data_IF_745519138390
#
_entry.id   IF_745519138390
#
_cell.length_a   1.000
_cell.length_b   1.000
_cell.length_c   1.000
_cell.angle_alpha   90.00
_cell.angle_beta   90.00
_cell.angle_gamma   90.00
#
_symmetry.space_group_name_H-M   'P 1'
#
loop_
_entity.id
_entity.type
_entity.pdbx_description
1 polymer ?
#
# COMPACT_ATOMS: atom_id res chain seq x y z
N UNK A 1 16.69 5.06 -27.49
CA UNK A 1 16.64 3.50 -27.52
C UNK A 1 15.61 3.47 -26.00
N UNK A 2 14.63 2.89 -26.37
CA UNK A 2 13.67 2.38 -25.43
C UNK A 2 14.09 1.47 -24.57
N UNK A 3 13.47 1.53 -23.04
CA UNK A 3 14.30 0.98 -21.84
C UNK A 3 13.86 -0.55 -22.41
N UNK A 4 13.00 -0.88 -23.24
CA UNK A 4 12.32 -2.04 -23.97
C UNK A 4 13.59 -2.55 -25.03
N UNK A 5 13.86 -2.17 -25.83
CA UNK A 5 14.78 -2.16 -26.74
C UNK A 5 16.62 -2.31 -26.24
N UNK A 6 16.77 -1.67 -24.90
CA UNK A 6 18.03 -1.89 -24.14
C UNK A 6 17.99 -3.60 -23.03
N UNK A 7 16.90 -3.73 -23.23
CA UNK A 7 16.45 -5.48 -22.66
C UNK A 7 16.41 -6.22 -23.50
N UNK A 8 16.14 -5.96 -24.32
CA UNK A 8 16.54 -7.15 -25.83
C UNK A 8 17.74 -7.32 -26.62
N UNK A 9 18.51 -6.20 -26.16
CA UNK A 9 19.79 -5.96 -26.78
C UNK A 9 20.71 -7.14 -25.68
N UNK A 10 20.11 -6.88 -24.22
CA UNK A 10 20.71 -7.64 -22.76
C UNK A 10 20.40 -9.26 -23.22
N UNK A 11 19.36 -9.77 -23.74
CA UNK A 11 18.88 -10.82 -23.46
C UNK A 11 19.41 -11.34 -24.44
N UNK A 12 19.52 -11.00 -26.12
CA UNK A 12 20.72 -11.46 -26.75
C UNK A 12 22.19 -11.30 -27.00
N UNK A 13 22.64 -10.80 -25.74
CA UNK A 13 23.51 -10.47 -25.19
C UNK A 13 24.43 -11.79 -24.26
N UNK A 14 23.21 -11.98 -23.43
CA UNK A 14 23.11 -12.72 -22.27
C UNK A 14 22.88 -14.49 -23.17
N UNK A 15 22.17 -14.35 -24.37
CA UNK A 15 21.96 -15.55 -25.05
C UNK A 15 23.51 -16.02 -25.71
N UNK A 16 24.26 -15.03 -26.38
CA UNK A 16 25.27 -15.01 -27.20
C UNK A 16 26.47 -15.41 -26.39
N UNK A 17 26.45 -14.79 -25.24
CA UNK A 17 27.70 -14.94 -24.28
C UNK A 17 27.31 -15.65 -23.01
N UNK A 18 26.93 -16.51 -22.90
CA UNK A 18 26.44 -16.96 -21.58
C UNK A 18 27.58 -18.30 -21.40
N UNK A 19 28.51 -18.25 -22.50
CA UNK A 19 29.68 -19.12 -22.03
C UNK A 19 31.20 -18.45 -21.59
N UNK A 20 30.96 -17.16 -21.34
CA UNK A 20 31.94 -16.52 -21.29
C UNK A 20 32.28 -15.72 -19.55
N UNK A 21 33.25 -16.90 -19.09
CA UNK A 21 33.05 -16.61 -17.72
C UNK A 21 33.32 -15.42 -17.46
N UNK A 22 33.13 -14.14 -16.80
CA UNK A 22 33.49 -13.16 -16.45
C UNK A 22 34.78 -13.06 -16.08
N UNK A 23 36.09 -12.71 -16.75
CA UNK A 23 37.64 -12.78 -16.77
C UNK A 23 38.13 -12.36 -15.01
N UNK A 24 37.91 -13.82 -14.59
CA UNK A 24 38.48 -14.13 -13.36
C UNK A 24 39.42 -14.95 -13.11
N UNK A 25 41.12 -13.93 -13.90
CA UNK A 25 42.30 -15.14 -13.20
C UNK A 25 42.30 -16.18 -12.07
N UNK A 26 42.41 -17.14 -13.15
CA UNK A 26 43.32 -18.24 -11.92
C UNK A 26 42.27 -19.13 -10.42
N UNK A 27 41.25 -19.35 -10.28
CA UNK A 27 40.39 -19.99 -9.90
C UNK A 27 39.25 -20.69 -9.45
N UNK A 28 39.34 -21.88 -9.17
CA UNK A 28 37.76 -22.41 -9.13
C UNK A 28 36.38 -21.86 -9.74
N UNK A 29 36.01 -21.88 -10.65
CA UNK A 29 34.85 -21.32 -11.13
C UNK A 29 33.62 -21.37 -10.22
N UNK A 30 33.30 -20.60 -9.42
CA UNK A 30 32.28 -20.41 -8.77
C UNK A 30 30.93 -20.22 -9.24
N UNK A 31 29.98 -20.89 -9.23
CA UNK A 31 28.59 -21.14 -9.93
C UNK A 31 28.19 -19.74 -9.57
N UNK A 32 27.46 -18.97 -10.51
CA UNK A 32 27.05 -17.63 -10.35
C UNK A 32 25.21 -17.96 -11.29
N UNK A 33 24.58 -16.70 -10.39
CA UNK A 33 23.60 -17.17 -11.13
C UNK A 33 22.84 -15.55 -11.30
N UNK A 34 22.52 -15.62 -12.61
CA UNK A 34 21.49 -14.64 -12.75
C UNK A 34 20.56 -14.08 -12.43
N UNK A 35 20.47 -12.74 -11.67
CA UNK A 35 18.81 -12.31 -11.29
C UNK A 35 18.46 -11.10 -12.18
N UNK A 36 17.04 -11.29 -12.86
CA UNK A 36 16.44 -10.15 -13.46
C UNK A 36 15.39 -9.46 -11.85
N UNK A 37 15.47 -8.12 -11.84
CA UNK A 37 15.11 -7.57 -10.65
C UNK A 37 13.84 -7.15 -10.83
N UNK A 38 14.25 -6.52 -12.14
CA UNK A 38 13.05 -5.29 -12.76
C UNK A 38 13.38 -5.19 -14.54
N UNK A 39 11.91 -5.41 -14.28
CA UNK A 39 11.23 -5.49 -15.99
C UNK A 39 11.22 -4.92 -16.70
N UNK A 40 11.34 -4.29 -18.06
CA UNK A 40 10.81 -2.77 -18.65
C UNK A 40 9.40 -2.52 -18.56
N UNK A 41 8.80 -1.41 -18.24
CA UNK A 41 7.50 -1.15 -17.98
C UNK A 41 6.88 -1.70 -20.17
N UNK A 42 6.38 -2.44 -20.27
CA UNK A 42 6.08 -2.67 -21.61
C UNK A 42 4.21 -2.24 -21.68
N UNK A 43 3.96 -1.00 -22.06
CA UNK A 43 2.50 -0.10 -22.14
C UNK A 43 1.55 -0.72 -23.80
N UNK A 44 0.97 -1.66 -23.40
CA UNK A 44 0.49 -1.57 -25.24
C UNK A 44 0.50 -3.00 -25.49
N UNK A 45 0.15 -3.73 -26.81
CA UNK A 45 -0.44 -5.25 -27.02
C UNK A 45 1.56 -5.43 -28.01
N UNK A 46 2.11 -4.23 -28.05
CA UNK A 46 2.78 -4.46 -29.33
C UNK A 46 4.21 -4.71 -28.01
N UNK A 47 4.10 -3.66 -27.50
CA UNK A 47 5.37 -3.75 -26.38
C UNK A 47 5.33 -4.97 -25.43
N UNK A 48 4.23 -5.43 -25.15
CA UNK A 48 4.26 -6.58 -24.23
C UNK A 48 4.23 -7.89 -25.39
N UNK A 49 4.23 -8.42 -26.47
CA UNK A 49 4.09 -8.92 -27.28
C UNK A 49 5.98 -9.27 -27.70
N UNK A 50 6.84 -8.04 -27.85
CA UNK A 50 7.87 -7.84 -27.56
C UNK A 50 8.90 -8.60 -26.35
N UNK A 51 8.28 -7.66 -25.64
CA UNK A 51 8.69 -8.40 -23.87
C UNK A 51 8.42 -9.81 -23.58
N UNK A 52 7.21 -10.37 -23.98
CA UNK A 52 7.28 -11.88 -24.11
C UNK A 52 8.36 -12.58 -25.20
N UNK A 53 8.22 -12.35 -26.08
CA UNK A 53 9.15 -12.98 -26.78
C UNK A 53 10.50 -13.02 -26.78
N UNK A 54 11.13 -11.77 -25.92
CA UNK A 54 12.21 -11.57 -25.16
C UNK A 54 12.79 -12.77 -23.94
N UNK A 55 11.72 -12.78 -23.31
CA UNK A 55 11.45 -13.49 -22.07
C UNK A 55 11.64 -15.47 -22.30
N UNK A 56 10.48 -15.64 -23.42
CA UNK A 56 10.39 -16.69 -23.87
C UNK A 56 11.69 -17.21 -24.13
N UNK A 57 12.26 -16.67 -25.34
CA UNK A 57 13.64 -16.79 -25.75
C UNK A 57 14.51 -17.10 -24.54
N UNK A 58 14.85 -16.20 -23.55
CA UNK A 58 16.15 -16.09 -22.54
C UNK A 58 15.80 -17.44 -21.63
N UNK A 59 14.54 -17.52 -21.43
CA UNK A 59 14.22 -18.60 -20.58
C UNK A 59 14.64 -20.77 -21.28
N UNK A 60 14.27 -20.16 -22.41
CA UNK A 60 14.35 -21.48 -23.55
C UNK A 60 15.72 -21.67 -23.74
N UNK A 61 16.41 -20.79 -23.46
CA UNK A 61 17.86 -20.60 -23.56
C UNK A 61 18.84 -20.72 -22.99
N UNK A 62 18.34 -20.45 -21.67
CA UNK A 62 19.27 -20.03 -20.79
C UNK A 62 20.32 -21.43 -19.94
N UNK A 63 21.47 -20.90 -20.00
CA UNK A 63 22.60 -21.98 -19.92
C UNK A 63 22.84 -21.77 -18.04
N UNK A 64 22.30 -20.85 -17.23
CA UNK A 64 23.05 -20.57 -15.98
C UNK A 64 21.50 -20.51 -15.39
N UNK A 65 21.55 -20.77 -14.12
CA UNK A 65 20.16 -20.43 -13.45
C UNK A 65 19.74 -19.46 -13.26
N UNK A 66 18.55 -19.20 -13.99
CA UNK A 66 18.09 -17.41 -14.07
C UNK A 66 17.17 -17.20 -13.09
N UNK A 67 16.55 -15.96 -12.15
CA UNK A 67 15.48 -15.67 -11.12
C UNK A 67 15.44 -14.50 -11.99
N UNK A 68 13.54 -14.38 -12.06
CA UNK A 68 12.64 -13.04 -12.49
C UNK A 68 11.94 -13.10 -11.35
N UNK A 69 12.57 -11.55 -10.46
CA UNK A 69 11.41 -11.40 -10.18
C UNK A 69 10.80 -10.06 -10.56
N UNK A 70 8.89 -10.58 -10.03
CA UNK A 70 7.79 -9.65 -10.71
C UNK A 70 7.17 -9.58 -9.51
N UNK A 71 6.90 -8.24 -9.43
CA UNK A 71 5.98 -7.43 -8.40
C UNK A 71 4.44 -7.65 -8.70
N UNK A 72 3.54 -8.26 -7.99
CA UNK A 72 2.25 -8.20 -8.62
C UNK A 72 1.66 -7.29 -8.05
N UNK A 73 1.52 -5.83 -8.52
CA UNK A 73 0.40 -4.98 -7.82
C UNK A 73 -0.96 -5.66 -8.26
N UNK A 74 -1.30 -6.10 -6.60
CA UNK A 74 -2.97 -5.79 -6.82
C UNK A 74 -4.01 -4.64 -6.91
N UNK A 75 -4.22 -4.66 -8.29
CA UNK A 75 -5.19 -3.09 -8.13
C UNK A 75 -6.50 -4.01 -7.62
N UNK A 76 -6.82 -3.31 -6.57
CA UNK A 76 -8.28 -3.20 -6.12
C UNK A 76 -9.09 -3.19 -7.12
N UNK A 77 -9.87 -3.79 -8.04
CA UNK A 77 -11.32 -3.04 -8.10
C UNK A 77 -11.07 -2.08 -9.64
N UNK A 78 -9.61 -1.86 -10.04
CA UNK A 78 -10.38 -1.35 -11.58
C UNK A 78 -10.02 -2.08 -12.74
N UNK A 79 -11.35 -2.33 -13.31
CA UNK A 79 -11.22 -3.09 -14.54
C UNK A 79 -10.53 -3.24 -15.85
N UNK A 80 -9.02 -2.82 -15.37
CA UNK A 80 -8.38 -2.54 -15.86
C UNK A 80 -6.89 -3.44 -16.88
N UNK A 81 -6.52 -3.19 -17.80
CA UNK A 81 -5.76 -4.07 -19.02
C UNK A 81 -4.46 -5.07 -18.24
N UNK A 82 -3.98 -4.34 -17.40
CA UNK A 82 -3.22 -5.02 -16.61
C UNK A 82 -2.93 -5.79 -15.58
N UNK A 83 -4.20 -6.87 -15.55
CA UNK A 83 -4.20 -8.07 -14.17
C UNK A 83 -3.93 -9.07 -15.81
N UNK A 84 -4.14 -9.08 -16.85
CA UNK A 84 -4.44 -9.97 -17.78
C UNK A 84 -3.13 -9.56 -18.54
N UNK A 85 -2.29 -8.66 -18.83
CA UNK A 85 -0.96 -8.64 -18.86
C UNK A 85 0.04 -9.35 -17.99
N UNK A 86 -0.52 -9.68 -16.60
CA UNK A 86 0.96 -10.41 -15.96
C UNK A 86 0.63 -11.81 -16.40
N UNK A 87 -0.70 -12.49 -16.21
CA UNK A 87 -1.08 -13.78 -16.35
C UNK A 87 -0.99 -14.42 -17.67
N UNK A 88 -0.88 -13.19 -19.02
CA UNK A 88 -0.51 -13.78 -20.33
C UNK A 88 1.29 -13.42 -20.22
N UNK A 89 1.76 -12.77 -19.47
CA UNK A 89 3.44 -12.95 -19.23
C UNK A 89 3.41 -13.91 -18.20
N UNK A 90 3.18 -14.48 -17.55
CA UNK A 90 3.13 -15.95 -16.78
C UNK A 90 3.02 -17.08 -17.71
N UNK A 91 2.10 -17.15 -18.59
CA UNK A 91 1.92 -18.43 -19.30
C UNK A 91 2.97 -18.51 -19.87
N UNK A 92 3.54 -17.44 -20.53
CA UNK A 92 4.28 -16.85 -21.85
C UNK A 92 5.92 -17.86 -21.28
N UNK A 93 6.19 -17.36 -19.94
CA UNK A 93 7.35 -18.03 -19.17
C UNK A 93 7.14 -19.19 -18.83
N UNK A 94 5.81 -19.71 -18.16
CA UNK A 94 5.90 -21.48 -17.83
C UNK A 94 5.78 -22.02 -19.08
N UNK A 95 4.68 -22.19 -20.59
CA UNK A 95 4.81 -22.23 -21.46
C UNK A 95 6.75 -22.55 -21.93
N UNK A 96 7.52 -21.89 -21.61
CA UNK A 96 8.96 -21.36 -22.07
C UNK A 96 9.93 -22.67 -20.77
N UNK A 97 9.41 -23.11 -20.15
CA UNK A 97 10.00 -24.09 -19.08
C UNK A 97 10.25 -23.13 -18.05
N UNK A 98 9.85 -22.07 -17.56
CA UNK A 98 9.99 -21.47 -16.06
C UNK A 98 9.07 -22.08 -15.24
N UNK A 99 9.53 -21.78 -13.96
CA UNK A 99 8.75 -21.98 -12.59
C UNK A 99 8.26 -21.12 -11.82
N UNK A 100 7.31 -20.88 -11.75
CA UNK A 100 6.77 -19.85 -10.52
C UNK A 100 6.59 -19.83 -9.27
N UNK A 101 7.33 -19.47 -8.14
CA UNK A 101 7.29 -19.22 -7.03
C UNK A 101 6.67 -18.52 -6.47
N UNK A 102 4.84 -18.47 -5.95
CA UNK A 102 4.50 -17.60 -5.16
C UNK A 102 4.87 -17.34 -4.12
N UNK A 103 5.09 -16.03 -3.71
CA UNK A 103 5.29 -15.68 -1.92
C UNK A 103 4.38 -14.85 -1.68
N UNK A 104 3.95 -15.66 -0.63
CA UNK A 104 2.31 -15.33 0.51
C UNK A 104 2.72 -14.58 1.22
N UNK A 105 1.87 -13.21 1.84
CA UNK A 105 1.96 -12.02 2.93
C UNK A 105 2.65 -13.05 4.11
N UNK A 106 3.33 -12.65 4.83
CA UNK A 106 4.05 -12.66 5.85
C UNK A 106 3.06 -12.55 7.00
N UNK A 107 2.78 -14.00 7.88
CA UNK A 107 1.74 -13.72 8.88
C UNK A 107 1.81 -13.05 9.92
N UNK A 108 0.80 -12.27 10.60
CA UNK A 108 0.79 -11.25 11.91
C UNK A 108 1.82 -11.80 13.03
N UNK A 109 1.76 -13.24 13.14
CA UNK A 109 2.48 -13.67 14.11
C UNK A 109 3.58 -13.57 13.49
N UNK A 110 4.28 -14.14 12.57
CA UNK A 110 6.26 -14.01 12.11
C UNK A 110 6.23 -12.28 12.17
N UNK A 111 5.52 -11.51 11.96
CA UNK A 111 5.52 -9.86 11.79
C UNK A 111 6.17 -9.47 13.23
N UNK A 112 4.72 -9.85 13.94
CA UNK A 112 5.20 -9.81 15.23
C UNK A 112 6.41 -10.11 16.25
N UNK A 113 6.97 -11.30 15.80
CA UNK A 113 7.74 -12.04 16.54
C UNK A 113 9.52 -11.05 15.93
N UNK A 114 9.47 -11.15 15.01
CA UNK A 114 10.70 -10.29 13.94
C UNK A 114 10.42 -8.80 14.42
N UNK A 115 9.48 -7.86 14.38
CA UNK A 115 9.32 -6.37 15.16
C UNK A 115 9.41 -6.97 16.70
N UNK A 116 9.25 -7.47 17.82
CA UNK A 116 9.98 -7.86 19.14
C UNK A 116 10.90 -7.77 19.23
N UNK A 117 11.88 -8.74 18.04
CA UNK A 117 13.30 -8.99 17.93
C UNK A 117 13.75 -7.84 17.90
N UNK A 118 13.37 -6.63 16.76
CA UNK A 118 14.23 -5.38 16.81
C UNK A 118 13.79 -4.74 17.27
N UNK A 119 12.77 -4.43 18.34
CA UNK A 119 12.40 -3.87 19.27
C UNK A 119 13.70 -4.38 20.47
N UNK A 120 13.98 -4.92 20.41
CA UNK A 120 15.26 -5.91 21.49
C UNK A 120 16.41 -5.57 21.32
N UNK A 121 17.00 -5.54 20.14
CA UNK A 121 17.99 -5.00 19.48
C UNK A 121 18.29 -2.94 19.57
N UNK A 122 17.12 -2.64 18.81
CA UNK A 122 16.97 -1.72 19.14
C UNK A 122 16.80 -0.55 20.25
N UNK A 123 16.53 -0.85 21.42
CA UNK A 123 16.24 -0.84 22.94
C UNK A 123 14.81 0.34 22.61
N UNK A 124 13.76 -0.19 21.45
CA UNK A 124 13.13 0.77 21.54
C UNK A 124 11.85 0.71 22.67
N UNK A 125 11.14 1.36 22.82
CA UNK A 125 10.32 1.62 23.80
C UNK A 125 8.64 0.69 23.58
N UNK A 126 8.82 0.93 22.79
CA UNK A 126 7.11 -0.19 21.51
C UNK A 126 6.51 -1.15 22.93
N UNK A 127 5.27 -0.89 22.99
CA UNK A 127 4.45 -1.75 23.90
C UNK A 127 4.10 -3.36 22.58
N UNK A 128 3.87 -4.82 23.53
CA UNK A 128 3.46 -5.56 22.63
C UNK A 128 1.90 -5.33 22.43
N UNK A 129 1.24 -4.76 22.55
CA UNK A 129 0.00 -4.00 22.07
C UNK A 129 0.22 -2.93 21.01
N UNK A 130 0.88 -2.38 20.66
CA UNK A 130 1.49 -1.89 20.11
C UNK A 130 2.36 -2.35 18.74
N UNK A 131 3.15 -3.05 18.63
CA UNK A 131 3.74 -4.31 17.50
C UNK A 131 2.89 -4.65 17.16
N UNK A 132 1.86 -5.57 18.09
CA UNK A 132 0.32 -6.08 17.44
C UNK A 132 -0.11 -5.25 16.58
N UNK A 133 -0.98 -4.18 16.39
CA UNK A 133 -1.34 -3.14 15.78
C UNK A 133 -0.28 -2.97 14.82
N UNK A 134 0.81 -2.98 14.95
CA UNK A 134 1.87 -2.55 13.89
C UNK A 134 1.55 -3.64 12.82
N UNK A 135 1.78 -4.83 13.47
CA UNK A 135 2.15 -6.00 12.37
C UNK A 135 0.57 -6.41 11.59
N UNK A 136 -1.03 -6.13 12.17
CA UNK A 136 -1.79 -6.13 11.66
C UNK A 136 -2.34 -4.87 10.83
N UNK A 137 -1.68 -3.61 10.83
CA UNK A 137 -2.12 -3.06 10.35
C UNK A 137 -0.86 -3.01 9.02
N UNK A 138 0.43 -4.17 8.79
CA UNK A 138 0.88 -4.10 7.91
C UNK A 138 0.69 -4.88 6.40
N UNK A 139 -0.52 -5.70 6.95
CA UNK A 139 -0.81 -7.05 5.92
C UNK A 139 0.08 -7.43 5.34
N UNK A 140 0.50 -7.93 6.05
CA UNK A 140 2.12 -9.33 5.74
C UNK A 140 3.11 -8.39 5.01
N UNK A 141 2.99 -6.87 5.14
CA UNK A 141 4.37 -6.39 4.21
C UNK A 141 5.28 -6.09 5.55
N UNK A 142 6.46 -6.46 5.55
CA UNK A 142 7.57 -6.62 6.58
C UNK A 142 8.06 -5.09 6.09
N UNK A 143 8.59 -4.59 5.58
CA UNK A 143 9.30 -3.21 4.73
C UNK A 143 8.51 -1.90 5.79
N UNK A 144 6.75 -2.30 5.02
CA UNK A 144 5.96 -1.27 5.85
C UNK A 144 5.48 -1.70 7.68
N UNK A 145 5.65 -2.82 8.25
CA UNK A 145 5.73 -3.14 9.71
C UNK A 145 7.10 -2.56 10.14
N UNK A 146 8.22 -2.37 9.89
CA UNK A 146 9.23 -1.85 10.12
C UNK A 146 9.23 -0.55 10.27
N UNK A 147 9.35 0.10 8.81
CA UNK A 147 9.22 2.07 8.32
C UNK A 147 8.16 1.87 9.44
N UNK A 148 6.99 1.58 10.05
CA UNK A 148 5.91 2.65 10.86
C UNK A 148 6.27 1.86 12.29
N UNK A 149 7.29 0.64 12.44
CA UNK A 149 7.66 0.81 14.00
C UNK A 149 9.02 1.91 14.29
N UNK A 150 9.63 2.19 13.30
CA UNK A 150 11.02 3.03 12.81
C UNK A 150 10.33 4.40 13.46
N UNK A 151 8.72 4.93 12.92
CA UNK A 151 8.24 6.39 12.56
C UNK A 151 7.92 6.12 14.29
N UNK A 152 6.91 5.25 14.57
CA UNK A 152 7.11 5.27 16.02
C UNK A 152 7.66 5.52 17.01
N UNK A 153 8.72 5.03 16.84
CA UNK A 153 10.48 5.44 17.92
C UNK A 153 10.22 6.35 17.87
N UNK A 154 10.64 7.02 16.91
CA UNK A 154 11.43 8.58 16.13
C UNK A 154 10.30 9.72 16.81
N UNK A 155 8.86 9.11 16.91
CA UNK A 155 7.90 10.05 17.58
C UNK A 155 8.20 10.40 18.85
N UNK A 156 8.37 8.97 19.68
CA UNK A 156 7.92 8.78 21.06
C UNK A 156 9.41 9.61 21.67
N UNK A 157 10.42 9.63 20.80
CA UNK A 157 11.67 10.29 21.04
C UNK A 157 11.72 12.10 21.19
N UNK A 158 10.87 12.54 20.07
CA UNK A 158 10.52 14.03 20.27
C UNK A 158 10.05 14.28 21.38
N UNK A 159 8.82 13.77 21.73
CA UNK A 159 7.96 13.82 22.90
C UNK A 159 8.42 13.92 24.45
N UNK A 160 9.78 13.25 24.85
CA UNK A 160 10.58 13.50 26.10
C UNK A 160 11.11 14.61 26.34
N UNK A 161 10.80 15.67 25.71
CA UNK A 161 11.20 17.00 25.73
C UNK A 161 10.52 17.59 26.25
N UNK A 162 9.42 17.27 26.36
CA UNK A 162 8.36 18.75 26.65
C UNK A 162 7.36 18.35 27.76
N UNK A 163 8.20 17.18 28.51
CA UNK A 163 7.21 17.17 30.12
C UNK A 163 8.05 16.90 31.04
N UNK A 164 9.23 17.69 31.01
CA UNK A 164 10.84 17.91 32.16
C UNK A 164 10.67 18.86 32.70
N UNK A 165 10.01 19.60 33.14
CA UNK A 165 9.77 20.71 33.81
C UNK A 165 8.24 21.57 34.34
N UNK A 166 8.41 20.62 35.48
CA UNK A 166 7.40 21.19 36.38
C UNK A 166 7.35 20.21 37.70
N UNK A 167 8.59 20.38 38.33
CA UNK A 167 8.45 20.10 40.05
C UNK A 167 7.99 21.07 40.39
N UNK A 168 6.59 20.63 41.18
CA UNK A 168 5.72 21.65 42.48
C UNK A 168 4.42 21.08 42.50
N UNK A 169 4.25 20.27 43.74
CA UNK A 169 2.99 20.14 44.53
C UNK A 169 1.59 20.90 44.37
N UNK A 170 1.01 20.13 43.81
CA UNK A 170 -0.49 20.01 44.37
C UNK A 170 -2.06 19.35 44.15
N UNK A 171 -2.68 18.04 44.99
CA UNK A 171 -3.26 17.42 45.07
C UNK A 171 -4.61 17.91 44.48
N UNK A 172 -5.18 17.80 43.45
CA UNK A 172 -6.74 17.93 43.26
C UNK A 172 -7.03 16.97 42.20
N UNK A 173 -8.40 15.92 42.33
CA UNK A 173 -9.06 15.60 41.90
C UNK A 173 -8.25 14.57 40.31
N UNK A 174 -8.54 13.60 40.05
CA UNK A 174 -8.85 12.57 38.98
C UNK A 174 -9.74 12.82 37.74
N UNK A 175 -9.59 13.92 36.96
CA UNK A 175 -10.17 14.01 35.60
C UNK A 175 -9.53 13.03 34.15
N UNK A 176 -10.27 12.06 33.83
CA UNK A 176 -9.47 11.46 32.54
C UNK A 176 -8.79 12.43 31.73
N UNK A 177 -7.23 12.72 32.06
CA UNK A 177 -6.73 12.84 30.37
C UNK A 177 -6.59 12.22 30.19
N UNK A 178 -6.96 11.10 29.32
CA UNK A 178 -6.92 10.00 28.26
C UNK A 178 -6.13 11.47 27.30
N UNK A 179 -5.03 10.27 26.85
CA UNK A 179 -4.01 11.30 25.64
C UNK A 179 -4.48 11.29 24.23
N UNK A 180 -5.45 12.24 24.17
CA UNK A 180 -5.96 13.06 22.85
C UNK A 180 -4.49 13.21 22.24
N UNK A 181 -4.56 12.04 20.98
CA UNK A 181 -3.30 12.59 20.19
C UNK A 181 -3.34 10.85 18.89
N UNK A 182 -4.47 10.91 18.19
CA UNK A 182 -4.20 10.03 16.94
C UNK A 182 -4.48 8.70 17.00
N UNK A 183 -5.64 8.11 16.57
CA UNK A 183 -5.57 6.86 16.21
C UNK A 183 -3.88 6.37 15.43
N UNK A 184 -3.22 5.70 16.01
CA UNK A 184 -1.98 5.44 15.31
C UNK A 184 -2.56 4.92 14.12
N UNK A 185 -3.00 5.52 12.96
CA UNK A 185 -3.17 5.22 11.32
C UNK A 185 -1.92 4.17 11.08
N UNK A 186 -1.42 3.13 11.15
CA UNK A 186 -0.37 2.33 10.76
C UNK A 186 -0.88 0.99 9.84
N UNK A 187 -2.27 1.39 9.47
CA UNK A 187 -2.65 0.94 8.33
C UNK A 187 -2.82 1.42 7.25
N UNK A 188 -2.39 0.68 5.66
CA UNK A 188 -3.17 1.53 4.38
C UNK A 188 -4.43 2.18 4.87
N UNK A 189 -4.53 3.26 4.13
CA UNK A 189 -5.42 4.36 3.72
C UNK A 189 -7.02 2.98 3.60
N UNK A 190 -7.82 3.32 4.00
CA UNK A 190 -9.18 2.25 3.80
C UNK A 190 -9.78 3.06 2.82
N UNK A 191 -9.23 2.42 1.72
CA UNK A 191 -9.62 2.96 0.36
C UNK A 191 -11.14 2.94 0.40
N UNK A 192 -12.12 3.56 0.33
CA UNK A 192 -13.48 3.53 0.17
C UNK A 192 -13.59 3.88 -1.44
N UNK A 193 -14.16 2.34 -2.13
CA UNK A 193 -14.56 2.26 -3.66
C UNK A 193 -15.10 3.71 -3.82
N UNK A 194 -14.88 4.66 -5.10
CA UNK A 194 -15.61 5.83 -5.58
C UNK A 194 -16.90 5.75 -5.44
N UNK A 195 -17.87 4.62 -5.50
CA UNK A 195 -19.03 3.98 -5.69
C UNK A 195 -19.50 4.07 -4.71
N UNK A 196 -18.82 3.58 -3.79
CA UNK A 196 -19.49 3.53 -2.25
C UNK A 196 -19.21 4.85 -1.94
N UNK A 197 -18.42 5.83 -2.30
CA UNK A 197 -18.15 7.04 -1.37
C UNK A 197 -19.40 7.78 -2.13
N UNK A 198 -19.28 7.82 -2.99
CA UNK A 198 -20.97 8.87 -3.99
C UNK A 198 -22.11 8.45 -3.66
N UNK A 199 -22.22 6.60 -3.20
CA UNK A 199 -23.59 5.96 -3.19
C UNK A 199 -23.97 6.93 -1.82
N UNK A 200 -22.91 6.79 -0.63
CA UNK A 200 -23.41 7.72 0.42
C UNK A 200 -23.34 8.81 0.12
N UNK A 201 -23.44 9.61 -0.33
CA UNK A 201 -23.42 10.80 -1.09
C UNK A 201 -25.14 11.08 -1.14
N UNK A 202 -25.21 10.38 -2.19
CA UNK A 202 -26.65 10.47 -3.33
C UNK A 202 -27.94 9.68 -2.37
N UNK A 203 -27.22 8.42 -1.48
CA UNK A 203 -28.36 7.85 -0.70
C UNK A 203 -27.84 8.33 0.94
N UNK A 204 -27.53 9.63 1.19
CA UNK A 204 -27.30 10.13 2.60
C UNK A 204 -28.85 10.13 3.66
N UNK A 205 -28.75 9.47 4.64
CA UNK A 205 -30.07 8.86 5.54
C UNK A 205 -29.88 10.41 6.31
N UNK A 206 -31.16 10.99 7.36
CA UNK A 206 -30.98 12.28 7.89
C UNK A 206 -31.31 11.40 9.63
N UNK A 207 -30.85 12.00 10.95
CA UNK A 207 -30.74 11.67 11.76
C UNK A 207 -32.31 11.20 11.91
N UNK A 208 -32.45 10.46 12.63
CA UNK A 208 -34.19 9.94 13.36
C UNK A 208 -34.26 10.87 14.49
N UNK A 209 -35.23 11.72 15.19
CA UNK A 209 -35.88 12.79 16.07
C UNK A 209 -34.89 12.37 17.51
N UNK A 210 -34.22 11.32 17.99
CA UNK A 210 -33.21 10.99 19.28
C UNK A 210 -32.16 10.98 19.13
N UNK A 211 -31.23 11.61 18.65
CA UNK A 211 -29.71 12.03 18.99
C UNK A 211 -29.65 13.33 19.25
N UNK A 212 -30.00 14.09 20.69
CA UNK A 212 -29.19 15.27 21.17
C UNK A 212 -29.54 16.88 20.78
N UNK A 213 -29.96 17.27 21.27
CA UNK A 213 -29.63 18.80 21.70
C UNK A 213 -29.82 19.64 20.49
N UNK A 214 -30.99 20.30 20.40
CA UNK A 214 -31.13 21.64 19.17
C UNK A 214 -29.48 22.83 19.94
N UNK A 215 -28.79 22.58 19.04
CA UNK A 215 -28.01 23.48 19.11
C UNK A 215 -28.75 24.93 18.37
N UNK A 216 -28.68 25.89 19.21
CA UNK A 216 -29.62 27.57 18.72
C UNK A 216 -28.67 27.57 17.55
N UNK A 217 -29.75 27.69 15.98
CA UNK A 217 -29.07 27.82 15.14
C UNK A 217 -29.62 29.39 14.86
N UNK A 218 -28.86 30.08 14.50
CA UNK A 218 -28.86 31.70 14.06
C UNK A 218 -29.75 32.29 13.73
N UNK A 219 -30.20 31.39 12.74
CA UNK A 219 -31.77 32.27 11.69
C UNK A 219 -32.89 31.08 12.04
N UNK A 220 -34.04 31.60 12.81
CA UNK A 220 -35.30 31.02 12.46
C UNK A 220 -35.82 30.80 11.02
N UNK A 221 -35.86 29.75 10.89
CA UNK A 221 -36.01 28.82 9.37
C UNK A 221 -37.60 28.59 9.79
N UNK A 222 -38.03 29.01 9.37
CA UNK A 222 -40.17 28.49 9.53
C UNK A 222 -39.79 26.57 9.38
N UNK A 223 -40.46 26.20 10.42
CA UNK A 223 -40.65 25.08 10.79
C UNK A 223 -40.78 23.84 9.83
N UNK A 224 -41.49 24.42 8.45
CA UNK A 224 -42.06 23.74 7.44
C UNK A 224 -40.14 23.16 6.78
N UNK A 225 -39.27 24.01 6.69
CA UNK A 225 -38.40 23.95 6.00
C UNK A 225 -37.34 23.61 6.77
N UNK A 226 -37.40 23.07 8.03
CA UNK A 226 -36.24 22.52 9.35
C UNK A 226 -35.96 21.16 8.77
N UNK A 227 -34.90 20.76 8.29
CA UNK A 227 -34.53 19.57 7.75
C UNK A 227 -33.66 19.04 9.22
N UNK A 228 -33.76 17.57 9.29
CA UNK A 228 -33.02 16.96 10.14
C UNK A 228 -31.67 16.50 9.45
N UNK A 229 -30.31 16.73 10.21
CA UNK A 229 -28.96 16.53 10.15
C UNK A 229 -28.84 15.09 8.89
N UNK A 230 -28.10 15.46 8.59
CA UNK A 230 -27.51 14.37 7.87
C UNK A 230 -26.65 13.67 8.86
N UNK A 231 -26.76 11.89 8.28
CA UNK A 231 -26.39 10.95 9.28
C UNK A 231 -24.69 10.81 8.55
N UNK A 232 -24.08 11.50 7.57
CA UNK A 232 -22.72 11.22 7.34
C UNK A 232 -22.10 12.51 8.27
N UNK A 233 -20.92 12.04 8.53
CA UNK A 233 -19.97 12.84 9.29
C UNK A 233 -19.80 13.71 7.81
N UNK A 234 -18.03 14.68 8.17
CA UNK A 234 -17.61 15.04 7.39
C UNK A 234 -17.79 14.77 6.00
N UNK A 235 -18.10 15.34 5.21
CA UNK A 235 -18.46 15.00 3.61
C UNK A 235 -16.62 14.83 2.97
N UNK A 236 -15.95 15.79 3.24
CA UNK A 236 -14.65 16.09 3.23
C UNK A 236 -13.93 14.56 3.32
N UNK A 237 -14.08 14.24 4.86
CA UNK A 237 -13.51 12.86 5.07
C UNK A 237 -14.28 11.81 4.77
N UNK A 238 -15.23 11.50 3.78
CA UNK A 238 -15.19 10.32 2.67
C UNK A 238 -14.71 10.25 1.28
N UNK A 239 -14.35 11.73 0.93
CA UNK A 239 -14.55 12.01 0.03
C UNK A 239 -12.72 11.70 -0.39
N UNK A 240 -11.90 12.46 0.80
CA UNK A 240 -10.99 11.88 1.06
C UNK A 240 -10.24 10.22 1.46
N UNK A 241 -10.84 9.72 1.81
CA UNK A 241 -10.91 8.41 1.70
C UNK A 241 -11.37 7.67 0.08
N UNK A 242 -12.04 8.10 -0.40
CA UNK A 242 -12.19 7.35 -1.80
C UNK A 242 -11.72 7.77 -3.03
N UNK A 243 -10.04 8.85 -3.15
CA UNK A 243 -9.21 8.76 -4.10
C UNK A 243 -9.36 9.03 -5.30
N UNK A 244 -10.93 9.47 -5.09
CA UNK A 244 -11.39 10.64 -6.69
C UNK A 244 -11.00 11.41 -6.99
N UNK A 245 -10.59 11.83 -7.99
CA UNK A 245 -10.63 13.50 -8.79
C UNK A 245 -11.98 14.02 -8.61
N UNK A 246 -11.43 15.12 -8.33
CA UNK A 246 -12.59 16.70 -7.80
C UNK A 246 -13.16 16.72 -9.31
N UNK A 247 -13.03 16.59 -10.26
CA UNK A 247 -13.39 17.22 -11.66
C UNK A 247 -14.84 15.76 -11.93
N UNK A 248 -14.48 14.60 -11.54
CA UNK A 248 -15.52 13.11 -12.30
C UNK A 248 -16.12 13.23 -10.91
N UNK A 249 -15.84 13.17 -9.53
CA UNK A 249 -16.99 13.68 -8.63
C UNK A 249 -17.95 15.34 -8.60
N UNK A 250 -17.53 15.52 -9.34
CA UNK A 250 -18.56 17.20 -9.33
C UNK A 250 -19.23 16.65 -10.66
N UNK A 251 -18.92 16.32 -12.01
CA UNK A 251 -19.13 15.87 -12.80
C UNK A 251 -20.95 14.96 -12.52
N UNK A 252 -20.53 13.87 -11.86
CA UNK A 252 -21.11 12.91 -11.28
C UNK A 252 -22.41 13.15 -10.73
N UNK A 253 -21.67 13.50 -9.66
CA UNK A 253 -22.93 14.62 -8.71
C UNK A 253 -23.76 15.97 -8.98
N UNK A 254 -23.37 16.44 -10.39
CA UNK A 254 -23.82 17.07 -11.43
C UNK A 254 -25.42 16.60 -11.87
N UNK A 255 -24.96 15.70 -12.33
CA UNK A 255 -25.75 14.54 -13.22
C UNK A 255 -27.06 13.94 -12.46
N UNK A 256 -26.42 13.42 -11.02
CA UNK A 256 -27.46 12.83 -10.42
C UNK A 256 -27.88 13.16 -9.53
N UNK A 257 -27.38 14.03 -9.15
CA UNK A 257 -28.13 15.30 -7.97
C UNK A 257 -29.44 15.87 -8.40
N UNK A 258 -29.87 16.20 -9.71
CA UNK A 258 -30.89 16.78 -9.36
C UNK A 258 -32.83 15.90 -9.68
N UNK A 259 -32.38 15.04 -8.91
CA UNK A 259 -33.80 14.21 -8.48
C UNK A 259 -34.73 15.25 -6.87
#
# INVERSE_FOLDING_TARGET
MSKLDEFETFVERIRKYSMIPPSSSGGTENPYVLLIDDLPLANGKAAHGKLCKCLHALARSTKIPTIILITEYNKVDTADNSSRYWEDLQSCLESAGACKVAFNPVTTNSIKVALSRICKEEQCSATADQIALIAKASGGDIRHAVTSLQYFCLRQRQIPSLLKLSSTHSKEKLLDIAPMGGALSFGRDETLSLFHALGKFLHNKRESLCASGLGADEFQLRERFVRLPLQMGDPENVLSKAHGQARPIADFLHENGNM
#
